data_IF_562674431545
#
_entry.id   IF_562674431545
#
_cell.length_a   1.000
_cell.length_b   1.000
_cell.length_c   1.000
_cell.angle_alpha   90.00
_cell.angle_beta   90.00
_cell.angle_gamma   90.00
#
_symmetry.space_group_name_H-M   'P 1'
#
loop_
_entity.id
_entity.type
_entity.pdbx_description
1 polymer ?
#
# COMPACT_ATOMS: atom_id res chain seq x y z
N UNK A 1 9.12 -16.53 9.11
CA UNK A 1 8.51 -15.44 9.43
C UNK A 1 7.06 -16.08 9.98
N UNK A 2 6.55 -15.28 10.67
CA UNK A 2 4.57 -16.14 11.59
C UNK A 2 3.98 -16.74 10.44
N UNK A 3 4.12 -15.83 9.44
CA UNK A 3 2.82 -17.27 8.64
C UNK A 3 3.59 -18.88 8.19
N UNK A 4 5.13 -18.27 7.73
CA UNK A 4 5.52 -19.36 7.47
C UNK A 4 5.95 -20.61 8.41
N UNK A 5 6.20 -20.17 9.93
CA UNK A 5 6.23 -20.70 10.92
C UNK A 5 5.02 -21.85 11.68
N UNK A 6 3.90 -21.00 11.18
CA UNK A 6 2.46 -21.14 11.65
C UNK A 6 1.62 -22.73 10.49
N UNK A 7 2.14 -22.28 9.33
CA UNK A 7 1.99 -22.82 8.63
C UNK A 7 2.36 -24.60 8.25
N UNK A 8 3.72 -23.95 8.85
CA UNK A 8 4.77 -25.36 9.05
C UNK A 8 4.02 -26.28 9.77
N UNK A 9 4.11 -26.01 11.16
CA UNK A 9 3.37 -26.26 12.10
C UNK A 9 2.27 -26.88 12.20
N UNK A 10 1.60 -26.08 11.35
CA UNK A 10 -0.21 -26.68 11.29
C UNK A 10 0.17 -27.57 10.21
N UNK A 11 0.98 -27.92 9.33
CA UNK A 11 0.93 -28.72 8.10
C UNK A 11 1.93 -29.86 8.35
N UNK A 12 3.11 -29.74 9.48
CA UNK A 12 3.91 -30.81 9.53
C UNK A 12 4.90 -30.84 8.57
N UNK A 13 4.82 -30.21 7.61
CA UNK A 13 5.88 -29.51 6.44
C UNK A 13 6.38 -28.15 6.63
N UNK A 14 7.66 -28.10 5.65
CA UNK A 14 8.12 -26.84 5.49
C UNK A 14 7.65 -26.39 4.43
N UNK A 15 6.88 -25.15 4.78
CA UNK A 15 6.39 -24.10 4.04
C UNK A 15 7.10 -22.83 3.79
N UNK A 16 7.11 -22.68 2.48
CA UNK A 16 7.61 -21.30 2.17
C UNK A 16 6.63 -20.68 1.38
N UNK A 17 6.25 -19.42 1.85
CA UNK A 17 5.23 -18.96 1.03
C UNK A 17 5.80 -17.46 0.28
N UNK A 18 5.31 -17.60 -0.74
CA UNK A 18 5.55 -16.39 -2.15
C UNK A 18 4.53 -15.49 -1.97
N UNK A 19 4.85 -14.40 -1.41
CA UNK A 19 3.86 -13.12 -1.04
C UNK A 19 3.33 -12.19 -2.26
N UNK A 20 1.96 -11.84 -2.82
CA UNK A 20 2.25 -10.55 -3.47
C UNK A 20 3.03 -9.40 -3.78
N UNK A 21 3.15 -9.08 -2.66
CA UNK A 21 4.14 -7.68 -2.14
C UNK A 21 4.72 -7.63 -0.90
N UNK A 22 5.43 -6.37 -0.72
CA UNK A 22 5.93 -6.28 0.61
C UNK A 22 5.05 -5.33 0.82
N UNK A 23 5.17 -5.23 2.30
CA UNK A 23 4.65 -3.59 3.07
C UNK A 23 5.81 -2.70 3.89
N UNK A 24 6.06 -1.98 4.02
CA UNK A 24 6.32 -1.64 5.27
C UNK A 24 6.18 -1.62 6.71
N UNK A 25 7.11 -1.25 7.48
CA UNK A 25 6.51 -1.15 8.83
C UNK A 25 5.25 -0.29 8.68
N UNK A 26 4.64 -0.89 10.11
CA UNK A 26 3.39 0.30 10.52
C UNK A 26 2.40 0.16 9.03
N UNK A 27 2.38 -0.75 8.44
CA UNK A 27 1.42 -0.39 7.27
C UNK A 27 0.65 -1.56 7.08
N UNK A 28 -0.74 -1.56 7.32
CA UNK A 28 -1.46 -2.37 7.35
C UNK A 28 -1.93 -3.03 5.68
N UNK A 29 -2.18 -4.29 5.89
CA UNK A 29 -3.02 -4.42 4.44
C UNK A 29 -4.34 -5.26 5.21
N UNK A 30 -5.22 -4.84 3.97
CA UNK A 30 -6.38 -5.56 4.06
C UNK A 30 -6.51 -7.16 3.04
N UNK A 31 -6.17 -7.19 2.22
CA UNK A 31 -6.23 -8.20 1.14
C UNK A 31 -4.51 -7.79 0.41
N UNK A 32 -3.59 -8.57 1.60
CA UNK A 32 -2.37 -9.17 0.82
C UNK A 32 -2.75 -10.87 0.88
N UNK A 33 -1.56 -11.33 -0.50
CA UNK A 33 -2.18 -12.39 -1.33
C UNK A 33 -1.16 -13.19 -1.33
N UNK A 34 -0.81 -14.62 -0.74
CA UNK A 34 0.25 -15.47 -0.90
C UNK A 34 0.25 -17.14 -1.19
N UNK A 35 0.76 -17.23 -1.62
CA UNK A 35 0.69 -18.50 -2.57
C UNK A 35 1.78 -19.59 -1.51
N UNK A 36 1.40 -20.96 -1.62
CA UNK A 36 2.76 -22.30 -1.04
C UNK A 36 2.15 -23.33 -1.69
N UNK A 37 3.26 -24.29 -1.83
CA UNK A 37 2.69 -25.66 -2.20
C UNK A 37 2.69 -26.35 -0.86
N UNK A 38 1.66 -27.71 -0.75
CA UNK A 38 1.67 -28.61 0.00
C UNK A 38 1.35 -29.58 -0.06
N UNK A 39 1.81 -31.04 0.48
CA UNK A 39 0.97 -31.87 0.01
C UNK A 39 0.12 -32.41 1.52
N UNK A 40 -0.57 -31.45 1.92
CA UNK A 40 -1.99 -31.82 2.92
C UNK A 40 -2.53 -32.17 2.25
N UNK A 41 -3.85 -33.02 3.19
CA UNK A 41 -4.85 -33.48 2.39
C UNK A 41 -5.93 -32.57 3.14
N UNK A 42 -5.82 -31.47 3.99
CA UNK A 42 -6.82 -30.96 4.16
C UNK A 42 -7.17 -30.10 3.41
N UNK A 43 -8.74 -29.81 3.14
CA UNK A 43 -9.10 -28.64 1.99
C UNK A 43 -8.71 -27.39 1.91
N UNK A 44 -8.22 -26.89 0.66
CA UNK A 44 -7.71 -25.48 0.88
C UNK A 44 -8.59 -24.59 1.58
N UNK A 45 -9.95 -24.23 1.42
CA UNK A 45 -11.13 -23.88 2.05
C UNK A 45 -11.08 -23.48 3.74
N UNK A 46 -10.29 -25.33 4.23
CA UNK A 46 -10.49 -24.94 5.76
C UNK A 46 -8.98 -24.64 6.41
N UNK A 47 -8.06 -24.40 5.44
CA UNK A 47 -6.41 -23.79 5.88
C UNK A 47 -6.86 -22.50 6.53
N UNK A 48 -7.43 -21.51 6.19
CA UNK A 48 -8.15 -20.30 6.71
C UNK A 48 -8.65 -20.46 8.24
N UNK A 49 -8.88 -21.52 8.51
CA UNK A 49 -9.67 -21.51 9.68
C UNK A 49 -8.79 -22.22 10.66
N UNK A 50 -8.16 -23.70 10.52
CA UNK A 50 -7.03 -23.83 10.65
C UNK A 50 -6.08 -22.69 11.56
N UNK A 51 -5.75 -21.97 10.19
CA UNK A 51 -4.34 -21.13 10.87
C UNK A 51 -4.61 -19.76 11.49
N UNK A 52 -6.16 -19.44 11.36
CA UNK A 52 -6.59 -18.17 12.43
C UNK A 52 -7.18 -18.68 13.75
N UNK A 53 -7.15 -19.82 14.48
CA UNK A 53 -6.81 -20.49 15.98
C UNK A 53 -5.58 -20.47 16.12
N UNK A 54 -3.97 -20.06 15.23
CA UNK A 54 -2.81 -19.96 15.86
C UNK A 54 -1.87 -18.90 16.05
N UNK A 55 -2.42 -18.01 14.71
CA UNK A 55 -1.83 -16.83 14.48
C UNK A 55 -2.23 -15.86 15.36
N UNK A 56 -1.48 -14.65 15.52
CA UNK A 56 -1.58 -13.46 16.77
C UNK A 56 -2.76 -12.54 16.16
N UNK A 57 -3.04 -11.90 17.18
CA UNK A 57 -4.12 -11.56 17.37
C UNK A 57 -4.60 -10.39 15.76
N UNK A 58 -3.38 -9.50 15.55
CA UNK A 58 -2.86 -8.86 14.36
C UNK A 58 -2.46 -9.53 12.69
N UNK A 59 -2.85 -11.00 12.82
CA UNK A 59 -2.68 -11.47 11.37
C UNK A 59 -3.88 -12.37 11.70
N UNK A 60 -4.92 -12.30 10.61
CA UNK A 60 -5.81 -12.54 10.17
C UNK A 60 -6.34 -13.25 8.86
N UNK A 61 -6.10 -14.63 8.63
CA UNK A 61 -6.60 -14.88 6.92
C UNK A 61 -7.73 -15.05 7.07
N UNK A 62 -8.48 -14.34 5.24
CA UNK A 62 -9.84 -14.06 4.97
C UNK A 62 -10.84 -15.26 4.43
N UNK A 63 -9.57 -15.65 3.17
CA UNK A 63 -9.63 -16.64 2.33
C UNK A 63 -8.81 -17.59 1.91
N UNK A 64 -9.01 -18.67 1.91
CA UNK A 64 -8.00 -19.95 1.23
C UNK A 64 -8.52 -20.43 0.88
N UNK A 65 -8.11 -21.15 -0.12
CA UNK A 65 -8.46 -22.02 -1.53
C UNK A 65 -7.45 -22.68 -3.01
N UNK A 66 -7.81 -23.48 -2.86
CA UNK A 66 -6.34 -24.10 -3.98
C UNK A 66 -6.46 -23.15 -5.17
N UNK A 67 -5.53 -23.10 -5.91
CA UNK A 67 -5.44 -22.38 -7.33
C UNK A 67 -4.37 -23.40 -8.66
N UNK A 68 -4.31 -23.09 -9.69
CA UNK A 68 -4.09 -23.38 -10.32
C UNK A 68 -2.04 -23.59 -10.03
N UNK A 69 -1.70 -24.95 -10.38
CA UNK A 69 0.10 -24.96 -10.14
C UNK A 69 0.97 -23.65 -10.64
N UNK A 70 0.38 -23.52 -11.72
CA UNK A 70 1.27 -21.74 -12.31
C UNK A 70 0.96 -20.43 -12.30
N UNK A 71 -0.01 -20.74 -10.76
CA UNK A 71 -0.33 -19.35 -10.01
C UNK A 71 0.58 -18.80 -9.08
N UNK A 72 1.08 -17.65 -9.92
CA UNK A 72 2.16 -16.63 -9.52
C UNK A 72 1.25 -14.89 -8.58
N UNK A 73 1.65 -14.98 -7.46
CA UNK A 73 0.42 -13.46 -6.72
C UNK A 73 1.72 -12.11 -7.52
N UNK A 74 2.68 -12.25 -7.86
CA UNK A 74 3.35 -10.89 -8.55
C UNK A 74 2.99 -11.11 -9.73
N UNK A 75 2.95 -12.16 -10.77
CA UNK A 75 2.79 -12.03 -12.37
C UNK A 75 1.44 -12.08 -12.82
N UNK A 76 0.24 -12.04 -11.87
CA UNK A 76 -0.75 -11.87 -12.50
C UNK A 76 -1.23 -10.84 -12.84
N UNK A 77 -2.31 -10.14 -13.65
CA UNK A 77 -2.63 -8.90 -13.98
C UNK A 77 -3.28 -8.62 -12.84
N UNK A 78 -3.02 -7.38 -11.86
CA UNK A 78 -3.60 -6.90 -10.49
C UNK A 78 -3.35 -5.96 -10.44
N UNK A 79 -4.07 -4.59 -10.22
CA UNK A 79 -3.89 -3.67 -9.40
C UNK A 79 -3.16 -3.64 -7.56
N UNK A 80 -3.54 -2.51 -7.34
CA UNK A 80 -2.48 -2.42 -6.02
C UNK A 80 -3.09 -1.13 -5.70
N UNK A 81 -4.14 -0.73 -4.73
CA UNK A 81 -4.76 0.37 -4.00
C UNK A 81 -4.00 0.56 -2.54
N UNK A 82 -3.78 1.24 -2.77
CA UNK A 82 -2.87 2.09 -1.09
C UNK A 82 -4.04 3.05 -0.40
N UNK A 83 -4.21 3.37 0.96
CA UNK A 83 -4.71 4.66 1.24
C UNK A 83 -4.07 5.41 2.90
N UNK A 84 -3.80 6.46 2.22
CA UNK A 84 -3.32 6.64 3.34
C UNK A 84 -4.19 8.08 4.08
N UNK A 85 -4.36 8.02 5.13
CA UNK A 85 -5.46 8.39 5.76
C UNK A 85 -5.08 9.50 6.83
N UNK A 86 -5.07 10.58 6.78
CA UNK A 86 -4.50 11.85 7.71
C UNK A 86 -5.65 12.90 8.86
N UNK A 87 -5.31 12.68 10.12
CA UNK A 87 -5.95 13.19 11.10
C UNK A 87 -5.73 14.34 10.87
N UNK A 88 -6.62 15.54 10.27
CA UNK A 88 -6.94 16.72 10.35
C UNK A 88 -7.33 17.60 11.04
N UNK A 89 -6.89 17.97 12.62
CA UNK A 89 -7.71 18.65 13.07
C UNK A 89 -6.67 19.44 14.06
N UNK A 90 -7.18 19.87 14.83
CA UNK A 90 -6.07 20.82 15.65
C UNK A 90 -5.43 20.31 17.23
N UNK A 91 -6.14 18.70 17.25
CA UNK A 91 -5.55 18.03 18.49
C UNK A 91 -5.59 16.41 18.18
N UNK A 92 -4.29 15.76 18.43
CA UNK A 92 -4.77 14.06 17.74
C UNK A 92 -5.64 13.37 18.58
N UNK A 93 -6.15 12.39 18.26
CA UNK A 93 -6.81 11.42 18.72
C UNK A 93 -5.98 10.32 19.00
N UNK A 94 -5.59 9.66 20.67
CA UNK A 94 -5.32 8.46 20.65
C UNK A 94 -5.45 6.99 20.01
N UNK A 95 -6.46 6.93 19.64
CA UNK A 95 -7.50 5.70 18.98
C UNK A 95 -7.08 5.62 17.34
N UNK A 96 -6.48 7.16 16.92
CA UNK A 96 -6.38 6.71 15.86
C UNK A 96 -5.09 6.98 15.17
N UNK A 97 -3.89 6.53 16.26
CA UNK A 97 -2.67 6.97 16.40
C UNK A 97 -1.47 5.80 15.42
N UNK A 98 -2.23 4.76 15.07
CA UNK A 98 -2.17 3.26 14.46
C UNK A 98 -2.68 3.57 12.49
N UNK A 99 -3.69 4.37 12.88
CA UNK A 99 -4.56 4.09 11.55
C UNK A 99 -4.07 5.49 10.91
N UNK A 100 -3.85 6.33 11.42
CA UNK A 100 -3.67 7.97 10.36
C UNK A 100 -2.27 8.47 10.97
N UNK A 101 -2.21 9.76 9.89
CA UNK A 101 -0.68 10.37 10.21
C UNK A 101 -1.95 11.49 10.80
N UNK A 102 -1.03 12.15 12.19
CA UNK A 102 -1.72 13.74 12.41
C UNK A 102 -1.31 15.12 11.80
N UNK A 103 -1.97 15.98 11.34
CA UNK A 103 -1.82 16.89 10.62
C UNK A 103 -2.26 17.84 11.07
N UNK A 104 -2.30 19.02 11.99
CA UNK A 104 -2.86 19.81 12.41
C UNK A 104 -3.42 21.73 11.73
N UNK A 105 -2.57 21.79 10.73
CA UNK A 105 -2.70 22.24 9.69
C UNK A 105 -4.02 22.54 8.84
N UNK A 106 -4.75 23.37 8.36
CA UNK A 106 -5.90 23.00 7.71
C UNK A 106 -5.24 22.93 5.71
N UNK A 107 -5.86 21.61 5.86
CA UNK A 107 -5.79 20.75 4.40
C UNK A 107 -7.46 21.58 3.41
N UNK A 108 -6.72 21.86 2.29
CA UNK A 108 -7.80 22.12 1.16
C UNK A 108 -7.82 21.14 0.39
N UNK A 109 -8.89 19.99 0.24
CA UNK A 109 -9.07 19.14 -0.30
C UNK A 109 -9.58 19.06 -1.85
N UNK A 110 -9.44 20.18 -2.53
CA UNK A 110 -10.00 20.44 -3.24
C UNK A 110 -8.53 21.07 -4.47
N UNK A 111 -7.58 21.92 -3.92
CA UNK A 111 -6.27 21.86 -4.42
C UNK A 111 -5.37 20.31 -4.30
N UNK A 112 -5.73 19.33 -2.90
CA UNK A 112 -5.02 18.12 -3.42
C UNK A 112 -5.46 17.59 -4.70
N UNK A 113 -7.08 17.69 -4.87
CA UNK A 113 -7.46 16.64 -5.87
C UNK A 113 -7.31 17.54 -7.14
N UNK A 114 -7.08 18.88 -7.58
CA UNK A 114 -6.69 19.12 -8.68
C UNK A 114 -5.16 18.61 -8.94
N UNK A 115 -4.26 18.60 -8.51
CA UNK A 115 -2.61 18.22 -8.27
C UNK A 115 -3.12 16.74 -8.59
N UNK A 116 -3.76 15.71 -8.14
CA UNK A 116 -3.99 14.51 -8.61
C UNK A 116 -3.31 14.28 -10.23
N UNK A 117 -4.14 15.07 -11.35
CA UNK A 117 -4.09 14.99 -12.39
C UNK A 117 -2.75 14.86 -13.24
N UNK A 118 -1.83 15.29 -12.75
CA UNK A 118 -0.62 15.25 -12.74
C UNK A 118 0.30 14.24 -12.46
N UNK A 119 -0.18 13.26 -11.92
CA UNK A 119 0.41 12.05 -11.18
C UNK A 119 0.08 10.82 -12.17
N UNK A 120 -1.68 11.03 -11.91
CA UNK A 120 -2.32 9.82 -13.03
C UNK A 120 -1.61 9.65 -14.65
N UNK A 121 -1.23 8.22 -14.51
CA UNK A 121 -0.75 7.60 -15.74
C UNK A 121 0.44 6.84 -15.98
N UNK A 122 1.45 6.83 -16.82
CA UNK A 122 2.66 6.31 -16.52
C UNK A 122 3.75 7.36 -16.92
N UNK A 123 3.92 7.56 -16.05
CA UNK A 123 5.43 8.33 -15.77
C UNK A 123 6.78 8.13 -15.15
N UNK A 124 8.07 8.57 -15.50
CA UNK A 124 8.62 8.22 -14.63
C UNK A 124 9.21 8.84 -12.88
N UNK A 125 8.53 7.79 -11.71
CA UNK A 125 8.82 8.46 -10.54
C UNK A 125 10.03 8.11 -9.82
N UNK A 126 11.02 8.23 -10.65
CA UNK A 126 12.61 8.69 -9.74
C UNK A 126 12.42 9.85 -8.13
N UNK A 127 11.93 10.54 -8.83
CA UNK A 127 11.88 12.04 -7.95
C UNK A 127 10.67 11.07 -6.68
N UNK A 128 9.78 10.13 -6.80
CA UNK A 128 9.40 9.58 -5.68
C UNK A 128 9.23 8.33 -5.00
N UNK A 129 10.60 8.27 -5.28
CA UNK A 129 11.32 6.23 -5.11
C UNK A 129 12.14 6.96 -3.76
N UNK A 130 12.34 6.03 -2.73
CA UNK A 130 13.09 5.96 -1.45
C UNK A 130 14.16 5.68 -1.62
N UNK A 131 15.42 6.61 -1.61
CA UNK A 131 16.61 6.60 -2.17
C UNK A 131 17.34 4.92 -1.71
N UNK A 132 16.89 3.58 -1.16
CA UNK A 132 17.11 2.97 -0.81
C UNK A 132 16.31 1.99 -1.92
N UNK A 133 15.63 2.22 -3.08
CA UNK A 133 15.48 1.35 -3.77
C UNK A 133 16.10 0.50 -4.57
N UNK A 134 16.07 -0.68 -4.94
CA UNK A 134 16.82 -1.74 -5.89
C UNK A 134 16.05 -2.37 -6.63
N UNK A 135 16.08 -1.04 -7.78
CA UNK A 135 14.79 -1.76 -9.00
C UNK A 135 15.70 -0.97 -10.47
N UNK A 136 14.73 -1.62 -11.25
CA UNK A 136 15.56 -1.72 -12.70
C UNK A 136 15.01 -0.71 -13.37
N UNK A 137 13.81 0.00 -13.33
CA UNK A 137 13.12 1.43 -13.32
C UNK A 137 12.11 1.68 -12.91
N UNK A 138 12.43 2.97 -13.00
CA UNK A 138 11.56 4.34 -12.12
C UNK A 138 10.08 4.23 -12.78
N UNK A 139 9.69 4.13 -13.85
CA UNK A 139 8.74 4.36 -14.71
C UNK A 139 7.18 2.98 -14.27
N UNK A 140 6.15 3.69 -13.58
CA UNK A 140 5.09 3.13 -13.01
C UNK A 140 3.98 3.76 -13.46
N UNK A 141 3.11 3.37 -13.66
CA UNK A 141 1.23 3.24 -13.75
C UNK A 141 0.72 3.37 -12.95
N UNK A 142 0.00 4.62 -12.42
CA UNK A 142 -0.83 5.30 -11.60
C UNK A 142 -1.96 5.25 -12.25
N UNK A 143 -2.86 4.21 -11.60
CA UNK A 143 -4.27 4.20 -12.77
C UNK A 143 -5.33 4.75 -11.92
N UNK A 144 -5.47 5.86 -11.46
CA UNK A 144 -6.00 6.53 -10.07
C UNK A 144 -5.78 7.19 -9.00
N UNK A 145 -5.89 8.15 -8.45
CA UNK A 145 -6.30 9.35 -7.09
C UNK A 145 -7.14 9.86 -7.14
N UNK A 146 -7.42 9.21 -5.84
CA UNK A 146 -8.50 10.09 -5.20
C UNK A 146 -8.09 10.62 -3.84
N UNK A 147 -9.09 11.92 -3.40
CA UNK A 147 -8.75 12.35 -2.35
C UNK A 147 -9.80 13.18 -1.46
N UNK A 148 -10.36 13.05 -0.60
CA UNK A 148 -11.59 12.69 -0.15
C UNK A 148 -11.24 13.18 1.69
N UNK A 149 -12.78 13.82 2.09
CA UNK A 149 -12.65 14.25 3.55
C UNK A 149 -13.80 13.53 4.23
N UNK A 150 -13.90 12.84 5.06
CA UNK A 150 -14.59 12.55 5.81
C UNK A 150 -14.49 13.09 7.16
N UNK A 151 -15.26 13.79 8.06
CA UNK A 151 -15.04 14.57 9.17
C UNK A 151 -13.77 15.44 9.23
N UNK A 152 -13.30 14.74 10.47
CA UNK A 152 -11.87 15.01 10.77
C UNK A 152 -10.47 14.49 9.52
N UNK A 153 -11.27 13.21 8.63
CA UNK A 153 -10.37 12.21 8.60
C UNK A 153 -9.97 12.82 6.87
N UNK A 154 -8.61 12.65 6.31
CA UNK A 154 -8.35 12.96 5.16
C UNK A 154 -7.77 12.33 4.28
N UNK A 155 -8.68 11.38 3.30
CA UNK A 155 -8.08 9.98 2.94
C UNK A 155 -7.48 10.53 1.57
N UNK A 156 -6.24 10.40 0.86
CA UNK A 156 -5.87 9.82 -0.02
C UNK A 156 -5.67 8.74 -0.19
N UNK A 157 -6.05 8.19 -2.21
CA UNK A 157 -6.37 6.58 -2.27
C UNK A 157 -5.28 6.80 -3.92
N UNK A 158 -4.29 5.74 -3.86
CA UNK A 158 -3.60 5.69 -4.89
C UNK A 158 -4.01 4.31 -5.26
N UNK A 159 -4.39 4.15 -6.62
CA UNK A 159 -4.68 2.76 -7.32
C UNK A 159 -3.40 2.71 -8.31
N UNK A 160 -2.69 1.63 -8.80
CA UNK A 160 -1.42 1.65 -9.83
C UNK A 160 -1.34 -0.09 -10.07
N UNK A 161 -0.74 -0.51 -11.02
CA UNK A 161 0.01 -1.68 -11.45
C UNK A 161 1.02 -1.79 -10.56
N UNK A 162 2.01 -1.18 -10.08
CA UNK A 162 3.10 -1.47 -8.76
C UNK A 162 3.19 0.10 -8.53
N UNK A 163 4.05 -0.27 -7.37
CA UNK A 163 4.73 1.12 -6.79
C UNK A 163 6.28 0.57 -6.38
N UNK A 164 6.89 2.52 -6.51
CA UNK A 164 8.62 1.95 -5.44
C UNK A 164 8.50 2.36 -4.23
N UNK A 165 9.66 1.92 -3.69
CA UNK A 165 10.03 2.00 -2.29
C UNK A 165 9.41 3.44 -1.77
N UNK A 166 8.37 3.59 -0.59
CA UNK A 166 7.99 5.12 -0.56
C UNK A 166 7.24 5.54 -1.68
N UNK A 167 6.40 5.39 -2.46
CA UNK A 167 5.94 6.22 -3.52
C UNK A 167 5.24 6.51 -3.28
N UNK A 168 4.03 5.59 -2.51
CA UNK A 168 2.40 6.46 -2.27
C UNK A 168 2.43 7.33 -0.60
N UNK A 169 3.94 6.91 -0.13
CA UNK A 169 4.17 8.25 1.52
C UNK A 169 4.58 9.57 0.77
N UNK A 170 5.35 9.32 -0.26
CA UNK A 170 5.83 10.77 -1.09
C UNK A 170 5.01 11.39 -1.97
N UNK A 171 4.05 10.41 -2.43
CA UNK A 171 2.74 11.13 -3.19
C UNK A 171 2.19 12.00 -2.24
N UNK A 172 1.64 11.14 -0.92
CA UNK A 172 0.89 11.74 0.25
C UNK A 172 1.09 13.10 0.73
N UNK A 173 2.56 12.89 1.12
CA UNK A 173 3.19 14.09 1.12
C UNK A 173 3.50 15.63 0.76
N UNK A 174 3.46 15.22 -0.69
CA UNK A 174 3.37 16.11 -1.80
C UNK A 174 1.89 16.60 -2.19
N UNK A 175 1.21 16.16 -1.79
CA UNK A 175 -0.13 16.61 -1.61
C UNK A 175 -1.07 16.75 -0.67
N UNK A 176 -0.24 16.75 0.73
CA UNK A 176 0.12 17.00 2.16
C UNK A 176 0.09 19.05 1.61
N UNK A 177 1.86 19.16 1.17
CA UNK A 177 2.08 20.30 1.14
C UNK A 177 1.44 21.08 -0.11
N UNK A 178 0.30 20.73 -1.32
CA UNK A 178 -0.19 21.32 -2.20
C UNK A 178 -1.45 21.99 -1.10
N UNK A 179 -2.03 20.89 -0.45
CA UNK A 179 -3.37 21.36 0.35
C UNK A 179 -3.23 22.16 1.81
N UNK A 180 -1.43 22.44 2.14
CA UNK A 180 -1.70 23.15 3.03
C UNK A 180 -1.25 24.58 2.21
N UNK A 181 -1.04 24.70 0.91
CA UNK A 181 -0.65 25.76 0.14
C UNK A 181 0.40 26.31 0.62
N UNK A 182 1.57 25.60 0.68
CA UNK A 182 3.13 25.74 0.80
C UNK A 182 3.22 25.91 -1.02
N UNK A 183 2.96 24.76 -1.86
CA UNK A 183 3.13 24.95 -3.29
C UNK A 183 1.72 24.90 -4.18
N UNK A 184 1.52 25.49 -5.18
CA UNK A 184 0.40 25.33 -6.32
C UNK A 184 0.54 23.96 -7.48
N UNK A 185 -0.72 23.63 -7.16
CA UNK A 185 -1.11 22.29 -8.01
C UNK A 185 -0.17 22.16 -9.57
N UNK A 186 0.24 23.29 -9.60
CA UNK A 186 0.88 22.82 -11.26
C UNK A 186 2.17 22.90 -10.55
N UNK A 187 3.00 23.04 -10.02
CA UNK A 187 4.37 23.02 -9.55
C UNK A 187 4.85 21.48 -9.96
N UNK A 188 4.42 20.35 -9.35
CA UNK A 188 4.52 19.16 -9.99
C UNK A 188 4.83 18.69 -11.11
N UNK A 189 4.54 19.37 -11.99
CA UNK A 189 4.95 19.36 -13.85
C UNK A 189 6.28 19.70 -13.91
N UNK A 190 6.70 20.48 -13.13
CA UNK A 190 8.09 21.26 -13.29
C UNK A 190 9.22 20.83 -12.62
N UNK A 191 9.12 20.19 -11.50
CA UNK A 191 10.30 19.21 -10.58
C UNK A 191 10.69 18.14 -11.31
N UNK A 192 9.94 17.91 -12.31
CA UNK A 192 10.54 16.21 -13.12
C UNK A 192 11.70 16.65 -14.15
N UNK A 193 11.97 18.23 -14.35
CA UNK A 193 12.17 18.18 -15.44
C UNK A 193 13.74 19.22 -15.18
N UNK A 194 14.06 20.03 -13.60
CA UNK A 194 15.00 20.61 -12.91
C UNK A 194 15.94 19.89 -12.08
N UNK A 195 15.91 18.67 -11.38
CA UNK A 195 17.25 18.27 -11.11
C UNK A 195 17.72 17.06 -11.99
N UNK A 196 17.82 17.70 -13.18
CA UNK A 196 18.74 16.81 -13.69
C UNK A 196 20.16 17.12 -14.52
N UNK A 197 20.58 18.28 -13.47
CA UNK A 197 21.52 19.20 -14.13
C UNK A 197 22.67 19.11 -13.46
#
# INVERSE_FOLDING_TARGET
>A
GVLNDTLSELLGEKIETIGASRTDAGVHAMGNVAVFDTNTRTPGEKISYALNQRLPEDIRIQLSEEVEPDFHPRYCDSEKTYEYRILNRKFPVPTERLYTYFYHYKLDVDKMKAATSYLIGQHDFASFCGAKAQVKTTIRTVTGIDVWRDGDIVTIRVTGTGFLYNMVRIISGTLIEVGNGQYPPERRSEEHTSELQ
#
